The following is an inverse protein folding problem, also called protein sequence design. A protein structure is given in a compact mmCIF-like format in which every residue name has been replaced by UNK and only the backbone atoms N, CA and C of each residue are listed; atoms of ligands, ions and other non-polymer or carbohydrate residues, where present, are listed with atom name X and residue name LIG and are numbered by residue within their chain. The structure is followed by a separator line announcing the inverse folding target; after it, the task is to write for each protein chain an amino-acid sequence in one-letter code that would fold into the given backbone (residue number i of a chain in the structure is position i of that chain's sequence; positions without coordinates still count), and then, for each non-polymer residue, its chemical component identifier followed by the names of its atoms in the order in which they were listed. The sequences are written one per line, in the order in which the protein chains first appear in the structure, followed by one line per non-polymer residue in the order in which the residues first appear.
data_IF_679630337886
#
_entry.id   IF_679630337886
#
_cell.length_a   1.000
_cell.length_b   1.000
_cell.length_c   1.000
_cell.angle_alpha   90.00
_cell.angle_beta   90.00
_cell.angle_gamma   90.00
#
_symmetry.space_group_name_H-M   'P 1'
#
loop_
_entity.id
_entity.type
_entity.pdbx_description
1 polymer ?
#
# COMPACT_ATOMS: atom_id res chain seq x y z
N UNK A 1 12.74 20.48 11.33
CA UNK A 1 13.06 19.89 10.14
C UNK A 1 12.03 18.94 10.30
N UNK A 2 11.38 18.77 9.02
CA UNK A 2 10.16 17.41 8.77
C UNK A 2 10.70 15.92 8.87
N UNK A 3 9.98 15.18 9.61
CA UNK A 3 10.65 13.81 10.03
C UNK A 3 10.32 12.99 8.22
N UNK A 4 11.29 12.42 8.36
CA UNK A 4 11.36 11.18 7.13
C UNK A 4 10.49 10.42 6.40
N UNK A 5 9.69 10.46 7.91
CA UNK A 5 8.26 9.53 7.72
C UNK A 5 7.11 10.59 6.57
N UNK A 6 6.85 12.23 7.18
CA UNK A 6 6.56 13.13 6.64
C UNK A 6 6.57 13.36 4.87
N UNK A 7 8.20 13.12 4.52
CA UNK A 7 8.28 13.27 3.61
C UNK A 7 8.48 12.14 2.62
N UNK A 8 8.03 10.83 2.53
CA UNK A 8 7.98 9.48 2.33
C UNK A 8 6.34 10.09 1.81
N UNK A 9 4.98 10.19 2.98
CA UNK A 9 4.11 10.03 2.64
C UNK A 9 3.74 10.91 1.11
N UNK A 10 4.41 12.23 1.19
CA UNK A 10 4.83 13.67 0.48
C UNK A 10 5.14 13.17 -0.49
N UNK A 11 5.74 12.47 -1.05
CA UNK A 11 6.07 11.84 -2.15
C UNK A 11 5.66 11.24 -2.85
N UNK A 12 5.21 10.17 -2.27
CA UNK A 12 3.78 8.82 -2.19
C UNK A 12 2.49 9.90 -3.03
N UNK A 13 2.38 10.93 -2.08
CA UNK A 13 0.78 11.23 -2.17
C UNK A 13 1.17 12.33 -4.09
N UNK A 14 2.80 13.02 -4.29
CA UNK A 14 3.19 13.25 -5.62
C UNK A 14 3.30 12.44 -6.28
N UNK A 15 3.49 11.23 -6.18
CA UNK A 15 3.70 10.37 -7.53
C UNK A 15 2.76 9.94 -7.66
N UNK A 16 1.48 9.80 -7.34
CA UNK A 16 -0.08 8.94 -7.42
C UNK A 16 -1.05 10.24 -7.59
N UNK A 17 -0.77 11.82 -7.82
CA UNK A 17 -1.65 12.65 -7.87
C UNK A 17 -2.35 12.77 -6.47
N UNK A 18 -2.56 11.96 -5.37
CA UNK A 18 -3.16 12.12 -4.60
C UNK A 18 -3.06 13.34 -3.67
N UNK A 19 -4.70 13.65 -3.02
CA UNK A 19 -4.84 14.68 -2.41
C UNK A 19 -4.91 14.38 -0.89
N UNK A 20 -4.46 14.95 0.70
CA UNK A 20 -3.97 14.83 1.96
C UNK A 20 -5.26 13.51 1.73
N UNK A 21 -6.49 14.41 1.83
CA UNK A 21 -7.51 13.47 2.14
C UNK A 21 -7.92 11.86 1.24
N UNK A 22 -7.61 12.05 0.24
CA UNK A 22 -7.58 10.45 -1.17
C UNK A 22 -6.06 9.55 -0.54
N UNK A 23 -5.64 10.17 0.42
CA UNK A 23 -4.23 9.43 0.82
C UNK A 23 -4.75 8.50 2.21
N UNK A 24 -5.67 9.55 3.23
CA UNK A 24 -6.24 8.96 4.37
C UNK A 24 -6.93 7.91 4.37
N UNK A 25 -8.18 7.78 2.90
CA UNK A 25 -8.83 7.16 2.13
C UNK A 25 -8.53 6.21 2.35
N UNK A 26 -7.28 5.94 1.09
CA UNK A 26 -6.03 4.95 0.86
C UNK A 26 -5.88 4.25 2.21
N UNK A 27 -5.52 4.85 3.72
CA UNK A 27 -5.38 4.35 4.51
C UNK A 27 -6.18 3.63 5.18
N UNK A 28 -7.69 3.82 4.95
CA UNK A 28 -8.81 3.21 5.89
C UNK A 28 -9.07 2.07 5.02
N UNK A 29 -9.79 2.19 3.69
CA UNK A 29 -9.63 1.29 2.90
C UNK A 29 -9.04 0.56 2.62
N UNK A 30 -7.34 0.13 2.69
CA UNK A 30 -6.25 -0.77 2.43
C UNK A 30 -6.07 -1.72 4.00
N UNK A 31 -6.80 -1.13 5.11
CA UNK A 31 -6.70 -1.79 6.16
C UNK A 31 -8.13 -2.85 5.80
N UNK A 32 -9.02 -2.84 5.36
CA UNK A 32 -10.08 -3.47 5.26
C UNK A 32 -9.68 -4.69 4.56
N UNK A 33 -8.99 -4.37 3.21
CA UNK A 33 -8.60 -5.30 2.30
C UNK A 33 -7.46 -5.79 2.70
N UNK A 34 -6.56 -5.76 3.00
CA UNK A 34 -5.57 -6.39 4.40
C UNK A 34 -6.12 -7.79 4.83
N UNK A 35 -7.38 -7.04 5.44
CA UNK A 35 -7.62 -8.45 7.06
C UNK A 35 -8.36 -9.33 5.82
N UNK A 36 -9.16 -8.70 4.82
CA UNK A 36 -10.15 -9.74 4.22
C UNK A 36 -9.16 -10.75 3.33
N UNK A 37 -8.09 -10.33 2.70
CA UNK A 37 -6.82 -10.78 2.14
C UNK A 37 -6.14 -11.77 3.01
N UNK A 38 -6.02 -11.86 3.92
CA UNK A 38 -5.68 -12.70 5.20
C UNK A 38 -6.77 -13.38 5.80
N UNK A 39 -8.12 -13.57 4.98
CA UNK A 39 -8.94 -14.60 5.33
C UNK A 39 -9.62 -14.07 6.81
N UNK A 40 -9.74 -13.30 7.46
CA UNK A 40 -10.56 -12.80 8.62
C UNK A 40 -11.44 -12.60 8.49
N UNK A 41 -12.81 -13.01 8.96
CA UNK A 41 -14.42 -12.84 9.16
C UNK A 41 -14.18 -11.11 9.49
N UNK A 42 -15.51 -10.54 8.40
CA UNK A 42 -15.61 -9.55 8.33
C UNK A 42 -16.48 -9.03 10.20
N UNK A 43 -16.85 -9.63 11.08
CA UNK A 43 -17.06 -9.52 12.48
C UNK A 43 -15.47 -9.11 13.34
N UNK A 44 -14.52 -10.09 13.17
CA UNK A 44 -13.54 -9.83 13.40
C UNK A 44 -12.77 -8.47 13.13
N UNK A 45 -12.77 -8.44 11.83
CA UNK A 45 -12.30 -6.84 11.11
C UNK A 45 -13.26 -5.95 11.58
N UNK A 46 -14.04 -5.91 11.82
CA UNK A 46 -14.91 -4.66 12.29
C UNK A 46 -14.56 -4.42 14.10
N UNK A 47 -14.34 -5.56 14.51
CA UNK A 47 -13.94 -5.68 16.01
C UNK A 47 -12.50 -4.51 16.42
N UNK A 48 -11.33 -5.33 15.61
CA UNK A 48 -10.21 -4.38 15.44
C UNK A 48 -10.19 -3.51 15.21
N UNK A 49 -10.71 -3.10 13.99
CA UNK A 49 -11.01 -1.53 13.69
C UNK A 49 -11.80 -0.52 14.93
N UNK A 50 -12.22 -0.95 15.71
CA UNK A 50 -12.41 -0.37 17.07
C UNK A 50 -11.54 -0.20 17.73
N UNK A 51 -10.38 -1.00 17.66
CA UNK A 51 -9.29 -1.18 18.66
C UNK A 51 -8.25 0.26 18.45
N UNK A 52 -8.01 0.86 19.12
CA UNK A 52 -6.81 2.14 18.86
C UNK A 52 -5.38 1.10 18.77
N UNK A 53 -4.98 0.33 19.34
CA UNK A 53 -3.70 -0.53 19.28
C UNK A 53 -3.58 -1.18 17.57
N UNK A 54 -4.89 -1.53 17.05
CA UNK A 54 -4.58 -1.96 15.38
C UNK A 54 -4.34 -0.40 15.12
N UNK A 55 -5.09 0.21 14.74
CA UNK A 55 -4.07 1.51 13.82
C UNK A 55 -3.28 2.53 14.36
N UNK A 56 -2.87 2.27 15.69
CA UNK A 56 -1.55 2.16 15.68
C UNK A 56 -0.38 1.21 15.18
N UNK A 57 -0.94 -0.21 15.13
CA UNK A 57 0.46 -1.07 14.19
C UNK A 57 -0.15 -0.73 12.77
N UNK A 58 -1.35 -1.07 12.60
CA UNK A 58 -1.66 -0.73 10.66
C UNK A 58 -0.98 0.68 10.22
N UNK A 59 -0.83 1.63 11.00
CA UNK A 59 -0.27 2.85 10.03
C UNK A 59 1.66 2.53 10.10
N UNK A 60 1.66 1.78 11.18
CA UNK A 60 3.39 1.48 11.12
C UNK A 60 3.63 0.82 9.96
N UNK A 61 2.86 -0.40 9.31
CA UNK A 61 2.65 -1.37 8.48
C UNK A 61 2.48 -0.54 7.14
N UNK A 62 1.51 0.66 7.02
CA UNK A 62 0.92 1.56 6.33
C UNK A 62 2.29 1.89 5.16
N UNK A 63 3.03 2.79 6.73
CA UNK A 63 3.95 3.59 6.43
C UNK A 63 5.59 2.67 5.75
N UNK A 64 5.73 1.63 5.91
CA UNK A 64 6.55 0.28 5.32
C UNK A 64 6.09 0.41 3.84
N UNK A 65 4.59 0.25 3.88
CA UNK A 65 4.61 -0.36 2.24
C UNK A 65 4.57 1.02 1.52
N UNK A 66 4.38 1.95 2.07
CA UNK A 66 5.21 3.73 1.54
C UNK A 66 6.26 3.54 0.89
N UNK A 67 7.21 3.12 1.90
CA UNK A 67 8.77 2.75 1.61
C UNK A 67 8.89 2.31 0.39
N UNK A 68 8.02 0.91 0.55
CA UNK A 68 8.39 0.11 -0.18
C UNK A 68 8.22 0.17 -2.20
N UNK A 69 6.64 0.73 -1.67
CA UNK A 69 6.47 1.49 -3.24
C UNK A 69 7.51 2.39 -3.62
N UNK A 70 7.97 3.05 -3.15
CA UNK A 70 8.67 4.86 -3.54
C UNK A 70 10.43 3.72 -4.17
N UNK A 71 10.66 2.90 -3.11
CA UNK A 71 11.68 2.41 -3.50
C UNK A 71 11.68 1.83 -4.79
N UNK A 72 10.63 0.73 -5.08
CA UNK A 72 10.32 0.14 -6.53
C UNK A 72 10.06 1.20 -7.67
N UNK A 73 9.30 2.07 -7.18
CA UNK A 73 9.14 3.31 -8.13
C UNK A 73 10.59 4.19 -8.69
N UNK A 74 11.52 4.11 -7.49
CA UNK A 74 12.79 4.28 -8.04
C UNK A 74 13.68 3.31 -9.44
N UNK A 75 13.44 2.37 -8.90
CA UNK A 75 13.93 0.91 -9.58
C UNK A 75 13.56 1.00 -11.25
N UNK A 76 12.26 1.26 -10.89
CA UNK A 76 11.30 1.00 -12.50
C UNK A 76 10.96 2.86 -12.43
N UNK A 77 11.49 2.88 -13.91
CA UNK A 77 11.26 4.26 -14.69
C UNK A 77 9.93 4.36 -14.67
N UNK A 78 9.43 5.47 -13.70
CA UNK A 78 8.23 6.37 -13.22
C UNK A 78 7.53 6.48 -15.03
N UNK A 79 7.85 6.68 -16.03
CA UNK A 79 7.45 6.77 -17.05
C UNK A 79 6.57 6.20 -18.08
N UNK A 80 6.79 4.78 -17.53
CA UNK A 80 6.31 3.37 -17.77
C UNK A 80 5.01 3.20 -17.61
N UNK A 81 4.60 3.75 -16.50
CA UNK A 81 3.04 3.31 -16.07
C UNK A 81 1.87 4.39 -15.61
N UNK A 82 1.03 4.24 -16.09
CA UNK A 82 -0.36 5.12 -16.02
C UNK A 82 -0.61 5.21 -14.75
N UNK A 83 -0.99 6.81 -14.15
CA UNK A 83 -1.43 6.87 -12.87
C UNK A 83 -2.16 5.77 -12.57
N UNK A 84 -3.25 5.16 -12.85
CA UNK A 84 -4.01 4.42 -12.37
C UNK A 84 -3.44 2.66 -12.16
N UNK A 85 -2.17 2.34 -12.91
CA UNK A 85 -1.11 1.17 -13.04
C UNK A 85 -0.24 1.54 -11.58
N UNK A 86 0.21 2.58 -11.24
CA UNK A 86 0.91 3.36 -9.67
C UNK A 86 -0.10 3.18 -9.55
N UNK A 87 -1.52 2.93 -9.03
CA UNK A 87 -2.17 3.15 -7.86
C UNK A 87 -2.23 1.51 -7.63
N UNK A 88 -2.61 0.77 -8.87
CA UNK A 88 -2.93 -0.28 -8.53
C UNK A 88 -1.61 -0.71 -7.69
N UNK A 89 -0.42 -0.69 -8.36
CA UNK A 89 0.60 -1.43 -7.94
C UNK A 89 0.96 -1.19 -5.98
N UNK A 90 0.23 0.54 -5.85
CA UNK A 90 0.58 0.62 -4.66
C UNK A 90 -0.70 0.09 -3.93
N UNK A 91 -1.62 0.13 -3.90
CA UNK A 91 -2.55 -0.95 -3.20
C UNK A 91 -2.11 -2.68 -3.03
N UNK A 92 -1.62 -2.89 -3.90
CA UNK A 92 -0.95 -4.23 -4.20
C UNK A 92 0.39 -4.23 -3.07
N UNK A 93 1.14 -3.13 -2.90
CA UNK A 93 2.28 -2.98 -2.06
C UNK A 93 1.31 -3.09 -0.58
N UNK A 94 0.31 -2.38 -0.13
CA UNK A 94 -0.33 -2.73 1.41
C UNK A 94 -1.21 -4.06 1.49
N UNK A 95 -2.18 -4.41 0.41
CA UNK A 95 -2.34 -6.05 0.40
C UNK A 95 -2.04 -6.83 0.07
N UNK A 96 -0.41 -7.22 -0.50
CA UNK A 96 0.01 -8.20 -0.73
C UNK A 96 1.53 -7.92 -0.18
N UNK A 97 1.89 -7.09 0.94
CA UNK A 97 3.71 -7.29 1.19
C UNK A 97 3.27 -7.62 2.46
N UNK A 98 2.08 -8.51 3.17
CA UNK A 98 2.56 -8.95 4.38
C UNK A 98 1.80 -10.57 3.75
N UNK A 99 1.71 -10.83 2.33
CA UNK A 99 0.90 -12.20 2.14
C UNK A 99 1.78 -13.19 0.84
N UNK A 100 2.74 -12.14 0.63
CA UNK A 100 3.26 -12.94 -0.67
C UNK A 100 4.85 -13.06 -0.40
N UNK A 101 5.23 -14.53 -0.13
CA UNK A 101 6.93 -15.28 0.25
C UNK A 101 7.22 -14.59 -1.60
N UNK A 102 8.13 -13.91 -1.98
CA UNK A 102 8.39 -13.92 -3.04
C UNK A 102 9.48 -12.44 -3.23
N UNK A 103 10.13 -12.65 -3.94
CA UNK A 103 10.94 -11.45 -4.57
C UNK A 103 9.98 -10.52 -5.08
N UNK A 104 11.20 -9.33 -5.13
CA UNK A 104 10.38 -7.90 -5.95
C UNK A 104 9.57 -8.38 -7.52
N UNK A 105 11.01 -9.10 -8.10
CA UNK A 105 10.63 -10.03 -9.54
C UNK A 105 9.49 -10.51 -9.73
N UNK A 106 9.40 -11.51 -8.81
CA UNK A 106 8.08 -12.26 -9.16
C UNK A 106 6.75 -12.11 -8.60
N UNK A 107 6.57 -10.66 -8.01
CA UNK A 107 5.68 -10.24 -7.99
C UNK A 107 5.47 -9.73 -9.28
N UNK A 108 6.41 -8.82 -9.85
CA UNK A 108 5.99 -8.50 -10.94
C UNK A 108 5.74 -8.78 -12.45
N UNK A 109 6.46 -10.13 -12.63
CA UNK A 109 5.81 -11.03 -13.26
C UNK A 109 4.51 -11.47 -13.40
N UNK A 110 4.07 -11.65 -11.90
CA UNK A 110 2.82 -11.86 -11.93
C UNK A 110 1.90 -11.27 -12.39
N UNK A 111 2.30 -9.65 -12.16
CA UNK A 111 1.14 -8.50 -12.82
C UNK A 111 1.63 -8.41 -13.90
N UNK A 112 2.16 -8.91 -14.76
CA UNK A 112 2.09 -8.94 -15.81
C UNK A 112 1.57 -9.68 -16.77
N UNK A 113 1.03 -11.10 -16.05
CA UNK A 113 0.55 -12.47 -16.68
C UNK A 113 -0.92 -12.84 -16.18
N UNK A 114 -1.42 -11.45 -15.30
CA UNK A 114 -3.06 -10.97 -15.18
C UNK A 114 -3.43 -10.43 -15.89
N UNK A 115 -2.49 -9.96 -17.19
CA UNK A 115 -3.60 -9.34 -18.22
C UNK A 115 -2.98 -9.94 -19.53
N UNK A 116 -3.42 -11.40 -19.84
CA UNK A 116 -4.11 -12.46 -20.77
C UNK A 116 -5.16 -12.85 -20.06
#
# INVERSE_FOLDING_TARGET
METRAKNIRKEVMRLLGLSEEQYYLNVLEYSYDFMQAKGYNVAVVDVLHQTPAYWVWWRNQFGIADMFFLNSCQVFALNRYSPAQLLEFYKQCHVGIMAFPGTLVEKIQHLQTIKK
#
